data_IF_222310465673
#
_entry.id   IF_222310465673
#
_cell.length_a   1.000
_cell.length_b   1.000
_cell.length_c   1.000
_cell.angle_alpha   90.00
_cell.angle_beta   90.00
_cell.angle_gamma   90.00
#
_symmetry.space_group_name_H-M   'P 1'
#
loop_
_entity.id
_entity.type
_entity.pdbx_description
1 polymer ?
#
# COMPACT_ATOMS: atom_id res chain seq x y z
N UNK A 1 33.58 15.78 -45.42
CA UNK A 1 33.95 16.08 -44.10
C UNK A 1 33.28 16.93 -42.82
N UNK A 2 33.20 17.98 -43.35
CA UNK A 2 32.25 19.04 -42.77
C UNK A 2 30.65 18.36 -41.95
N UNK A 3 30.28 17.09 -42.63
CA UNK A 3 28.88 16.83 -42.03
C UNK A 3 29.44 15.81 -40.80
N UNK A 4 30.52 14.74 -40.77
CA UNK A 4 30.82 14.37 -39.79
C UNK A 4 31.25 14.91 -38.26
N UNK A 5 32.26 15.50 -38.94
CA UNK A 5 32.70 16.78 -37.94
C UNK A 5 31.56 17.54 -36.57
N UNK A 6 30.39 17.45 -37.06
CA UNK A 6 29.49 18.15 -36.59
C UNK A 6 28.61 17.44 -36.20
N UNK A 7 28.29 16.21 -36.21
CA UNK A 7 27.80 14.87 -35.89
C UNK A 7 28.23 14.24 -34.70
N UNK A 8 29.78 14.21 -34.80
CA UNK A 8 30.10 13.79 -33.89
C UNK A 8 30.38 14.55 -32.74
N UNK A 9 30.40 16.49 -33.17
CA UNK A 9 30.37 17.47 -31.77
C UNK A 9 29.40 17.26 -31.45
N UNK A 10 28.14 17.00 -31.80
CA UNK A 10 26.55 16.90 -31.49
C UNK A 10 26.10 15.84 -30.34
N UNK A 11 27.27 14.25 -30.85
CA UNK A 11 27.06 13.10 -30.05
C UNK A 11 27.74 13.33 -28.72
N UNK A 12 28.83 14.02 -28.67
CA UNK A 12 29.74 14.65 -27.50
C UNK A 12 29.21 15.59 -26.17
N UNK A 13 28.59 16.47 -27.13
CA UNK A 13 27.95 17.10 -25.99
C UNK A 13 26.39 16.66 -25.89
N UNK A 14 25.56 15.61 -26.56
CA UNK A 14 24.59 14.63 -26.03
C UNK A 14 24.71 13.82 -24.69
N UNK A 15 26.20 13.19 -24.88
CA UNK A 15 26.67 12.53 -24.00
C UNK A 15 27.38 13.29 -22.46
N UNK A 16 27.55 14.32 -22.50
CA UNK A 16 28.39 15.22 -22.02
C UNK A 16 26.96 16.09 -21.15
N UNK A 17 25.75 15.77 -21.55
CA UNK A 17 24.42 16.94 -21.42
C UNK A 17 23.35 15.52 -20.33
N UNK A 18 24.38 14.36 -20.18
CA UNK A 18 23.40 13.03 -19.55
C UNK A 18 23.86 12.90 -18.28
N UNK A 19 25.40 13.69 -18.04
CA UNK A 19 26.10 12.97 -16.80
C UNK A 19 25.40 13.95 -15.79
N UNK A 20 24.87 13.04 -14.76
CA UNK A 20 24.35 14.01 -13.78
C UNK A 20 25.22 14.45 -12.53
N UNK A 21 26.21 13.84 -12.39
CA UNK A 21 27.71 14.61 -11.90
C UNK A 21 28.97 14.46 -12.87
N UNK A 22 29.11 16.10 -12.70
CA UNK A 22 30.73 16.11 -13.29
C UNK A 22 31.58 15.83 -12.59
N UNK A 23 32.43 14.59 -12.51
CA UNK A 23 34.09 14.32 -12.05
C UNK A 23 35.13 14.85 -12.74
N UNK A 24 35.41 16.22 -12.24
CA UNK A 24 36.51 16.50 -12.88
C UNK A 24 38.34 15.85 -12.63
N UNK A 25 38.37 15.13 -13.45
CA UNK A 25 39.69 13.98 -13.47
C UNK A 25 40.95 14.61 -13.74
N UNK A 26 41.20 15.85 -14.28
CA UNK A 26 42.52 16.35 -14.42
C UNK A 26 42.52 17.45 -13.54
N UNK A 27 42.17 17.73 -12.47
CA UNK A 27 42.47 18.57 -11.13
C UNK A 27 43.11 17.36 -10.20
N UNK A 28 44.27 17.84 -9.81
CA UNK A 28 45.21 17.06 -8.77
C UNK A 28 44.98 16.92 -7.49
N UNK A 29 44.21 18.54 -7.28
CA UNK A 29 43.57 18.80 -5.81
C UNK A 29 42.20 18.55 -5.69
N UNK A 30 41.92 17.63 -6.44
CA UNK A 30 40.35 17.34 -6.16
C UNK A 30 40.50 15.59 -5.84
N UNK A 31 39.87 15.43 -4.67
CA UNK A 31 39.59 13.80 -4.29
C UNK A 31 38.20 13.11 -4.18
N UNK A 32 38.36 12.40 -5.04
CA UNK A 32 36.69 12.06 -5.45
C UNK A 32 36.68 11.31 -4.05
N UNK A 33 36.31 11.31 -3.42
CA UNK A 33 34.83 9.95 -2.44
C UNK A 33 34.18 9.66 -2.67
N UNK A 34 34.78 7.90 -2.70
CA UNK A 34 33.75 7.30 -3.42
C UNK A 34 33.49 6.23 -2.25
N UNK A 35 32.28 6.07 -1.74
CA UNK A 35 32.15 4.94 -1.22
C UNK A 35 30.85 4.36 -1.58
N UNK A 36 31.45 2.95 -1.64
CA UNK A 36 30.15 2.15 -2.03
C UNK A 36 29.35 1.51 -1.64
N UNK A 37 28.20 2.49 -1.90
CA UNK A 37 27.16 2.37 -1.26
C UNK A 37 26.24 1.13 -1.90
N UNK A 38 25.86 0.28 -1.10
CA UNK A 38 24.85 -1.05 -1.44
C UNK A 38 23.32 -0.02 -1.09
N UNK A 39 22.56 -0.19 -2.04
CA UNK A 39 21.39 0.25 -1.52
C UNK A 39 20.59 -0.92 -0.67
N UNK A 40 20.19 -0.86 0.50
CA UNK A 40 19.76 -2.08 1.14
C UNK A 40 18.35 -1.73 1.16
N UNK A 41 17.60 -2.59 0.25
CA UNK A 41 15.76 -2.87 1.09
C UNK A 41 15.51 -4.16 1.85
N UNK A 42 14.49 -3.57 2.64
CA UNK A 42 14.36 -3.87 3.85
C UNK A 42 13.97 -5.41 3.41
N UNK A 43 14.39 -6.62 4.21
CA UNK A 43 13.49 -7.36 4.03
C UNK A 43 12.39 -7.31 4.61
N UNK A 44 10.79 -8.02 4.30
CA UNK A 44 9.91 -8.25 5.00
C UNK A 44 9.37 -9.41 3.80
N UNK A 45 9.59 -10.75 4.90
CA UNK A 45 9.25 -11.94 4.62
C UNK A 45 7.94 -12.32 5.12
N UNK A 46 7.19 -12.67 4.79
CA UNK A 46 5.47 -13.93 4.77
C UNK A 46 5.79 -14.96 3.88
N UNK A 47 5.94 -16.23 4.12
CA UNK A 47 5.30 -17.54 3.79
C UNK A 47 4.18 -17.43 3.04
N UNK A 48 4.29 -18.35 1.99
CA UNK A 48 3.41 -18.83 1.08
C UNK A 48 2.07 -18.79 2.12
N UNK A 49 1.17 -18.73 1.70
CA UNK A 49 -0.66 -18.66 2.41
C UNK A 49 -1.57 -18.92 1.80
N UNK A 50 -1.86 -20.67 2.05
CA UNK A 50 -3.03 -21.51 0.86
C UNK A 50 -2.30 -21.45 -0.28
N UNK A 51 -1.12 -22.04 -0.60
CA UNK A 51 -0.39 -21.45 -2.04
C UNK A 51 -0.07 -20.45 -2.78
N UNK A 52 -0.58 -19.73 -2.47
CA UNK A 52 -0.25 -18.15 -2.92
C UNK A 52 1.00 -17.19 -2.13
N UNK A 53 2.12 -16.79 -3.04
CA UNK A 53 2.21 -15.65 -2.58
C UNK A 53 2.34 -14.48 -2.24
N UNK A 54 2.73 -13.83 -0.82
CA UNK A 54 2.29 -12.53 -0.20
C UNK A 54 3.14 -11.84 -0.54
N UNK A 55 2.44 -10.88 -1.50
CA UNK A 55 3.10 -10.10 -2.20
C UNK A 55 2.62 -8.07 -1.36
N UNK A 56 3.45 -7.62 -1.22
CA UNK A 56 3.69 -6.20 -0.38
C UNK A 56 3.07 -5.19 -1.33
N UNK A 57 2.17 -4.59 -1.00
CA UNK A 57 1.34 -3.23 -1.86
C UNK A 57 1.51 -2.26 -0.90
N UNK A 58 1.40 -0.83 -1.91
CA UNK A 58 0.89 0.43 -1.17
C UNK A 58 -0.25 1.13 -2.60
N UNK A 59 -0.91 0.98 -2.27
CA UNK A 59 -2.35 1.44 -3.45
C UNK A 59 -2.64 2.54 -3.35
N UNK A 60 -2.43 3.38 -2.24
CA UNK A 60 -2.56 4.68 -2.33
C UNK A 60 -1.80 5.50 -1.39
N UNK A 61 -0.93 6.25 -2.72
CA UNK A 61 0.25 7.45 -2.57
C UNK A 61 -0.04 8.68 -3.54
N UNK A 62 1.15 9.88 -3.12
CA UNK A 62 0.87 10.80 -3.66
C UNK A 62 2.68 11.87 -3.99
N UNK A 63 2.11 12.54 -5.44
CA UNK A 63 3.22 12.83 -5.78
C UNK A 63 3.52 14.08 -6.13
N UNK A 64 4.65 14.80 -6.53
CA UNK A 64 4.96 16.29 -6.72
C UNK A 64 3.24 16.48 -8.32
N UNK A 65 2.93 15.21 -8.81
CA UNK A 65 2.05 15.90 -9.96
C UNK A 65 0.39 15.90 -9.23
N UNK A 66 0.42 15.77 -7.58
CA UNK A 66 -0.76 16.18 -6.44
C UNK A 66 -0.34 17.16 -5.96
N UNK A 67 -0.71 16.79 -4.77
CA UNK A 67 -0.09 17.49 -3.32
C UNK A 67 0.96 17.05 -2.54
N UNK A 68 2.09 15.43 -2.81
CA UNK A 68 2.85 15.15 -2.61
C UNK A 68 4.55 15.96 -2.65
N UNK A 69 5.22 15.36 -2.04
CA UNK A 69 6.45 16.73 -2.42
C UNK A 69 7.68 15.73 -2.72
N UNK A 70 7.31 14.27 -3.22
CA UNK A 70 8.57 13.43 -3.57
C UNK A 70 8.18 13.79 -5.23
N UNK A 71 9.13 13.86 -5.96
CA UNK A 71 9.33 13.05 -7.34
C UNK A 71 8.78 11.32 -7.41
N UNK A 72 7.95 11.28 -8.93
CA UNK A 72 8.14 9.76 -9.12
C UNK A 72 9.19 8.86 -8.92
N UNK A 73 10.18 9.45 -9.19
CA UNK A 73 11.85 8.54 -9.53
C UNK A 73 11.74 8.62 -7.48
N UNK A 74 11.77 9.29 -6.82
CA UNK A 74 12.17 9.05 -5.50
C UNK A 74 10.64 8.06 -4.53
N UNK A 75 9.64 8.01 -5.43
CA UNK A 75 8.95 7.31 -4.36
C UNK A 75 8.80 6.03 -4.96
N UNK A 76 8.93 5.64 -6.56
CA UNK A 76 9.31 4.51 -6.70
C UNK A 76 10.70 4.06 -5.94
N UNK A 77 11.67 4.20 -5.91
CA UNK A 77 12.76 3.93 -5.03
C UNK A 77 12.62 4.34 -3.97
N UNK A 78 11.66 4.46 -2.61
CA UNK A 78 11.76 4.76 -1.93
C UNK A 78 10.91 3.40 -1.55
N UNK A 79 9.76 3.15 -2.11
CA UNK A 79 8.81 1.70 -2.20
C UNK A 79 9.50 0.56 -2.34
N UNK A 80 11.00 0.46 -3.27
CA UNK A 80 11.61 -0.61 -3.03
C UNK A 80 12.52 -0.31 -2.01
N UNK A 81 13.18 0.69 -1.60
CA UNK A 81 14.10 0.39 -0.20
C UNK A 81 12.89 -0.10 1.06
N UNK A 82 11.89 0.42 1.26
CA UNK A 82 10.71 -0.25 2.20
C UNK A 82 10.33 -1.48 1.98
N UNK A 83 10.96 -1.97 0.75
CA UNK A 83 10.19 -3.63 0.76
C UNK A 83 8.77 -3.98 0.22
N UNK A 84 8.70 -3.06 -0.97
CA UNK A 84 7.13 -3.43 -1.63
C UNK A 84 7.60 -4.01 -2.79
N UNK A 85 6.58 -4.97 -3.37
CA UNK A 85 6.26 -5.43 -4.23
C UNK A 85 5.81 -4.68 -5.87
N UNK A 86 4.07 -4.25 -5.08
CA UNK A 86 3.36 -3.59 -5.80
C UNK A 86 3.30 -2.23 -5.70
N UNK A 87 3.43 -1.11 -6.21
CA UNK A 87 3.05 0.28 -6.01
C UNK A 87 1.20 1.01 -7.03
N UNK A 88 0.73 1.42 -6.36
CA UNK A 88 -0.10 2.23 -7.09
C UNK A 88 0.12 3.65 -7.38
N UNK A 89 -0.19 4.26 -8.39
CA UNK A 89 -0.20 5.66 -8.56
C UNK A 89 -1.24 6.11 -8.56
N UNK A 90 -1.93 7.05 -7.67
CA UNK A 90 -3.26 7.42 -7.42
C UNK A 90 -3.56 9.10 -7.14
N UNK A 91 -2.27 9.83 -7.88
CA UNK A 91 -2.48 10.80 -7.52
C UNK A 91 -4.15 11.91 -7.66
N UNK A 92 -4.22 12.74 -6.71
CA UNK A 92 -5.23 13.75 -6.86
C UNK A 92 -5.83 14.16 -8.49
N UNK A 93 -6.84 13.83 -8.76
CA UNK A 93 -7.46 14.04 -9.99
C UNK A 93 -7.74 15.53 -9.85
N UNK A 94 -8.52 16.01 -8.78
CA UNK A 94 -9.15 17.28 -8.43
C UNK A 94 -7.70 18.44 -8.11
N UNK A 95 -7.43 18.25 -7.34
CA UNK A 95 -6.52 18.71 -6.35
C UNK A 95 -5.01 18.92 -6.63
N UNK A 96 -3.98 19.60 -7.20
CA UNK A 96 -2.77 19.64 -7.74
C UNK A 96 -2.11 20.91 -7.51
N UNK A 97 -2.00 21.53 -6.21
CA UNK A 97 -1.41 22.76 -5.79
C UNK A 97 -0.37 22.97 -6.40
N UNK A 98 1.05 21.93 -6.68
CA UNK A 98 2.42 22.15 -7.21
C UNK A 98 2.06 22.13 -9.10
N UNK A 99 0.89 22.11 -9.74
CA UNK A 99 0.88 22.40 -11.22
C UNK A 99 0.94 23.32 -11.57
N UNK A 100 1.09 24.52 -11.07
CA UNK A 100 1.63 25.98 -11.40
C UNK A 100 3.54 26.15 -10.95
N UNK A 101 4.08 25.32 -10.15
CA UNK A 101 5.43 25.21 -9.69
C UNK A 101 6.46 24.38 -9.89
N UNK A 102 5.92 22.75 -9.74
CA UNK A 102 6.97 21.91 -9.75
C UNK A 102 6.86 21.29 -11.03
N UNK A 103 6.20 21.31 -11.50
CA UNK A 103 5.41 20.41 -13.12
C UNK A 103 5.00 21.34 -13.87
N UNK A 104 4.78 22.46 -13.56
CA UNK A 104 4.33 23.21 -14.71
C UNK A 104 5.82 23.03 -16.24
N UNK A 105 6.69 23.06 -16.05
CA UNK A 105 7.53 22.75 -17.20
C UNK A 105 7.57 21.17 -17.48
N UNK A 106 7.25 20.23 -17.21
CA UNK A 106 7.37 19.40 -17.33
C UNK A 106 6.81 19.08 -19.73
N UNK A 107 7.35 18.27 -19.43
CA UNK A 107 7.17 18.09 -21.50
C UNK A 107 5.90 17.45 -21.53
N UNK A 108 4.80 17.74 -22.30
CA UNK A 108 3.71 16.56 -22.36
C UNK A 108 2.70 16.50 -21.16
N UNK A 109 2.53 17.35 -20.38
CA UNK A 109 1.89 17.92 -18.78
C UNK A 109 1.08 18.04 -19.34
N UNK A 110 0.80 19.28 -20.26
CA UNK A 110 -0.26 20.21 -19.73
C UNK A 110 -0.60 19.67 -21.43
N UNK A 111 -2.21 19.58 -21.77
CA UNK A 111 -2.47 19.16 -22.86
C UNK A 111 -3.35 20.39 -23.81
N UNK A 112 -3.27 20.24 -25.28
CA UNK A 112 -3.01 21.88 -26.16
C UNK A 112 -4.77 21.49 -26.43
N UNK A 113 -5.83 19.89 -26.22
CA UNK A 113 -7.03 19.43 -26.52
C UNK A 113 -8.13 20.20 -26.11
N UNK A 114 -7.72 20.39 -24.51
CA UNK A 114 -8.97 21.11 -23.35
C UNK A 114 -8.99 22.24 -23.29
N UNK A 115 -10.21 22.97 -23.82
CA UNK A 115 -10.68 24.13 -23.54
C UNK A 115 -11.10 24.14 -22.11
N UNK A 116 -11.13 25.55 -21.67
CA UNK A 116 -11.55 25.74 -20.31
C UNK A 116 -11.77 24.87 -19.30
N UNK A 117 -10.35 24.06 -19.07
CA UNK A 117 -9.96 23.77 -18.33
C UNK A 117 -9.49 23.89 -17.10
N UNK A 118 -9.86 23.47 -15.67
CA UNK A 118 -9.67 23.96 -14.66
C UNK A 118 -8.34 22.81 -14.04
N UNK A 119 -6.97 23.69 -13.70
CA UNK A 119 -5.58 22.67 -13.34
C UNK A 119 -5.93 22.51 -11.82
N UNK A 120 -6.19 22.95 -10.68
CA UNK A 120 -6.79 22.60 -9.38
C UNK A 120 -8.15 22.37 -9.14
N UNK A 121 -8.08 22.38 -7.69
CA UNK A 121 -9.23 21.77 -7.09
C UNK A 121 -10.62 21.96 -7.42
N UNK A 122 -11.01 20.55 -7.93
CA UNK A 122 -12.59 21.24 -8.50
C UNK A 122 -13.61 21.39 -6.63
N UNK A 123 -14.13 22.78 -6.69
CA UNK A 123 -15.41 22.30 -6.26
C UNK A 123 -16.96 21.87 -6.52
N UNK A 124 -17.22 21.09 -5.76
CA UNK A 124 -18.59 20.54 -6.11
C UNK A 124 -19.74 21.80 -6.48
N UNK A 125 -19.58 23.05 -6.28
CA UNK A 125 -20.36 24.13 -6.53
C UNK A 125 -19.84 24.77 -7.63
N UNK A 126 -18.77 24.55 -8.04
CA UNK A 126 -18.09 25.18 -9.40
C UNK A 126 -18.59 24.32 -10.58
N UNK A 127 -19.61 24.44 -11.21
CA UNK A 127 -20.32 23.59 -11.97
C UNK A 127 -19.79 23.25 -13.62
N UNK A 128 -18.28 24.15 -13.79
CA UNK A 128 -18.19 24.76 -15.04
C UNK A 128 -16.88 24.15 -15.78
N UNK A 129 -16.29 23.04 -15.50
CA UNK A 129 -15.00 22.93 -15.92
C UNK A 129 -14.99 21.61 -16.79
N UNK A 130 -14.64 21.90 -18.16
CA UNK A 130 -14.56 20.91 -19.64
C UNK A 130 -13.84 20.22 -19.05
N UNK A 131 -13.13 19.88 -18.21
CA UNK A 131 -11.95 18.76 -18.09
C UNK A 131 -11.15 19.36 -17.15
N UNK A 132 -9.73 18.52 -17.07
CA UNK A 132 -8.31 18.48 -16.71
C UNK A 132 -7.38 18.83 -17.79
N UNK A 133 -6.87 20.16 -17.61
CA UNK A 133 -5.56 20.97 -18.73
C UNK A 133 -4.20 19.95 -18.51
N UNK A 134 -4.06 18.83 -17.25
CA UNK A 134 -2.76 18.04 -17.54
C UNK A 134 -2.98 17.12 -17.86
N UNK A 135 -1.96 16.13 -18.46
CA UNK A 135 -2.29 14.90 -18.47
C UNK A 135 -1.93 13.64 -17.48
N UNK A 136 -3.22 13.48 -16.75
CA UNK A 136 -3.33 12.65 -15.59
C UNK A 136 -2.50 10.97 -15.82
N UNK A 137 -2.15 10.55 -16.58
CA UNK A 137 -1.57 9.59 -17.33
C UNK A 137 -0.28 9.51 -16.77
N UNK A 138 0.49 10.72 -17.65
CA UNK A 138 2.43 11.17 -17.16
C UNK A 138 2.89 10.39 -15.94
N UNK A 139 1.95 10.67 -14.91
CA UNK A 139 3.05 9.82 -13.84
C UNK A 139 2.86 8.84 -13.55
N UNK A 140 1.85 7.75 -14.57
CA UNK A 140 1.84 6.44 -14.32
C UNK A 140 2.76 6.02 -15.34
N UNK A 141 3.01 6.65 -16.32
CA UNK A 141 4.08 6.35 -17.67
C UNK A 141 5.68 6.21 -17.07
N UNK A 142 5.86 7.15 -16.45
CA UNK A 142 7.02 7.74 -15.89
C UNK A 142 7.38 6.08 -14.92
N UNK A 143 6.53 6.08 -13.66
CA UNK A 143 6.40 5.01 -12.90
C UNK A 143 6.66 3.81 -13.09
N UNK A 144 6.04 3.26 -14.49
CA UNK A 144 5.90 2.29 -14.95
C UNK A 144 7.49 1.52 -15.58
N UNK A 145 8.34 2.91 -15.93
CA UNK A 145 9.54 3.05 -16.32
C UNK A 145 10.81 2.57 -15.05
N UNK A 146 10.37 3.26 -14.58
CA UNK A 146 11.20 3.32 -13.23
C UNK A 146 10.73 1.95 -12.41
N UNK A 147 9.72 1.27 -12.10
CA UNK A 147 9.04 0.46 -11.74
C UNK A 147 9.85 -0.70 -12.53
N UNK A 148 10.41 -0.98 -13.30
CA UNK A 148 11.03 -2.16 -14.39
C UNK A 148 12.72 -1.94 -13.94
N UNK A 149 13.08 -0.27 -13.24
CA UNK A 149 14.22 -0.69 -12.57
C UNK A 149 14.32 -1.67 -11.42
N UNK A 150 13.52 -1.04 -10.69
CA UNK A 150 13.44 -1.38 -9.46
C UNK A 150 12.61 -3.12 -9.19
N UNK A 151 12.29 -3.72 -10.08
CA UNK A 151 11.81 -4.76 -10.35
C UNK A 151 10.52 -4.33 -9.15
N UNK A 152 9.25 -3.37 -9.59
CA UNK A 152 8.09 -3.19 -8.97
C UNK A 152 6.72 -2.94 -10.09
N UNK A 153 5.73 -3.62 -9.29
CA UNK A 153 5.10 -3.58 -10.07
C UNK A 153 3.96 -2.66 -10.11
N UNK A 154 3.68 -2.03 -11.14
CA UNK A 154 3.28 -0.31 -11.08
C UNK A 154 1.41 -0.68 -11.22
N UNK A 155 0.40 -0.31 -10.51
CA UNK A 155 -0.54 -0.35 -10.72
C UNK A 155 -1.49 1.12 -11.45
N UNK A 156 -1.95 1.31 -12.20
CA UNK A 156 -2.47 2.35 -13.05
C UNK A 156 -3.68 2.75 -12.15
N UNK A 157 -3.68 4.09 -11.86
CA UNK A 157 -5.07 4.51 -10.84
C UNK A 157 -4.67 5.92 -10.84
N UNK A 158 -5.89 6.32 -10.24
CA UNK A 158 -6.27 7.90 -9.83
C UNK A 158 -7.41 7.71 -8.86
N UNK A 159 -6.91 8.83 -7.37
CA UNK A 159 -7.64 9.31 -6.65
C UNK A 159 -9.00 10.02 -7.43
N UNK A 160 -9.98 10.21 -7.02
CA UNK A 160 -11.19 10.74 -6.98
C UNK A 160 -11.19 11.67 -5.81
N UNK A 161 -10.74 12.86 -5.64
CA UNK A 161 -10.96 13.28 -4.42
C UNK A 161 -11.71 14.68 -4.56
N UNK A 162 -12.79 14.51 -3.46
CA UNK A 162 -13.77 15.70 -3.78
C UNK A 162 -14.46 16.13 -2.42
N UNK A 163 -14.54 17.37 -1.91
CA UNK A 163 -15.09 18.18 -1.26
C UNK A 163 -16.31 18.35 -0.68
N UNK A 164 -17.38 18.22 0.19
CA UNK A 164 -16.96 18.14 1.55
C UNK A 164 -16.51 16.77 1.99
N UNK A 165 -16.09 16.35 2.92
CA UNK A 165 -15.76 15.18 3.46
C UNK A 165 -16.15 14.31 3.15
N UNK A 166 -17.36 14.41 3.17
CA UNK A 166 -18.78 14.01 3.09
C UNK A 166 -19.37 13.14 2.14
N UNK A 167 -18.45 13.74 0.90
CA UNK A 167 -18.64 12.59 -0.19
C UNK A 167 -17.03 11.46 -0.03
N UNK A 168 -15.94 12.06 -0.11
CA UNK A 168 -15.08 11.40 0.19
C UNK A 168 -14.15 10.77 -0.71
N UNK A 169 -13.10 10.41 -0.77
CA UNK A 169 -11.98 10.08 -1.34
C UNK A 169 -12.07 8.71 -2.01
N UNK A 170 -11.76 8.21 -3.07
CA UNK A 170 -12.25 6.86 -4.13
C UNK A 170 -10.83 6.62 -5.05
N UNK A 171 -10.06 5.89 -4.78
CA UNK A 171 -8.47 5.05 -5.89
C UNK A 171 -9.66 4.51 -6.64
N UNK A 172 -9.28 5.05 -7.79
CA UNK A 172 -10.12 3.95 -9.09
C UNK A 172 -8.25 3.56 -9.65
N UNK A 173 -8.44 2.26 -9.72
CA UNK A 173 -7.18 1.26 -9.77
C UNK A 173 -7.49 0.49 -11.10
N UNK A 174 -6.63 -0.01 -11.85
CA UNK A 174 -6.59 -0.79 -13.17
C UNK A 174 -7.04 -0.07 -14.38
N UNK A 175 -7.32 0.98 -14.27
CA UNK A 175 -7.75 2.22 -15.27
C UNK A 175 -6.55 1.80 -16.37
N UNK A 176 -7.51 2.55 -17.68
CA UNK A 176 -6.83 2.43 -18.47
C UNK A 176 -6.41 4.37 -19.12
N UNK A 177 -7.09 5.08 -18.90
CA UNK A 177 -6.96 6.67 -19.26
C UNK A 177 -7.49 7.30 -18.17
N UNK A 178 -6.83 8.09 -17.22
CA UNK A 178 -6.92 8.79 -16.38
C UNK A 178 -7.72 9.88 -16.26
N UNK A 179 -7.36 10.25 -17.97
CA UNK A 179 -7.82 11.71 -18.50
C UNK A 179 -9.23 11.74 -18.82
N UNK A 180 -10.05 10.46 -18.86
CA UNK A 180 -11.41 10.29 -19.45
C UNK A 180 -12.18 9.91 -18.38
N UNK A 181 -11.79 10.03 -17.12
CA UNK A 181 -12.34 9.56 -16.08
C UNK A 181 -13.32 11.28 -15.52
N UNK A 182 -12.60 11.92 -15.88
CA UNK A 182 -13.11 13.20 -15.10
C UNK A 182 -14.71 13.90 -15.03
N UNK A 183 -14.65 13.74 -14.27
CA UNK A 183 -16.17 14.64 -14.18
C UNK A 183 -16.90 15.47 -13.52
N UNK A 184 -17.62 16.30 -13.09
CA UNK A 184 -17.72 17.44 -12.05
C UNK A 184 -18.62 16.97 -10.93
N UNK A 185 -19.55 15.89 -11.30
CA UNK A 185 -20.62 14.69 -10.31
C UNK A 185 -19.58 13.94 -10.08
N UNK A 186 -19.01 13.49 -8.37
CA UNK A 186 -18.37 12.43 -8.53
C UNK A 186 -18.59 10.91 -8.61
N UNK A 187 -20.06 10.68 -8.56
CA UNK A 187 -21.00 9.67 -8.70
C UNK A 187 -20.55 9.56 -10.46
N UNK A 188 -20.40 10.06 -11.43
CA UNK A 188 -19.95 9.91 -12.64
C UNK A 188 -18.40 9.54 -12.91
N UNK A 189 -17.50 10.47 -12.28
CA UNK A 189 -16.21 10.17 -12.40
C UNK A 189 -15.74 8.77 -11.46
N UNK A 190 -16.50 8.17 -10.75
CA UNK A 190 -16.38 6.69 -10.59
C UNK A 190 -16.80 6.02 -11.47
N UNK A 191 -18.06 6.34 -12.29
CA UNK A 191 -18.42 5.13 -13.43
C UNK A 191 -18.11 5.61 -14.32
N UNK A 192 -17.31 6.64 -14.99
CA UNK A 192 -16.46 6.51 -16.00
C UNK A 192 -15.17 5.48 -15.65
N UNK A 193 -14.48 5.32 -14.49
CA UNK A 193 -13.54 4.98 -14.23
C UNK A 193 -14.06 3.10 -14.09
N UNK A 194 -15.40 2.54 -13.77
CA UNK A 194 -16.03 1.58 -13.75
C UNK A 194 -16.10 1.18 -15.31
N UNK A 195 -16.63 1.75 -16.16
CA UNK A 195 -16.57 1.98 -17.58
C UNK A 195 -15.59 1.18 -18.10
N UNK A 196 -14.11 1.86 -17.58
CA UNK A 196 -12.97 1.25 -17.92
C UNK A 196 -12.57 -0.29 -17.64
N UNK A 197 -13.40 -0.85 -16.52
CA UNK A 197 -12.89 -1.99 -16.11
C UNK A 197 -11.94 -1.97 -14.51
N UNK A 198 -12.03 0.00 -13.92
CA UNK A 198 -11.83 0.23 -12.91
C UNK A 198 -12.06 -0.71 -11.44
N UNK A 199 -11.26 -1.19 -10.24
CA UNK A 199 -11.54 -1.40 -9.02
C UNK A 199 -11.76 -0.25 -8.12
N UNK A 200 -12.89 0.30 -7.58
CA UNK A 200 -12.98 1.55 -6.97
C UNK A 200 -12.90 1.04 -5.33
N UNK A 201 -12.17 1.81 -4.41
CA UNK A 201 -11.35 1.34 -3.75
C UNK A 201 -11.64 3.13 -2.68
N UNK A 202 -12.57 2.74 -1.43
CA UNK A 202 -12.74 3.78 -0.56
C UNK A 202 -11.82 4.40 0.36
N UNK A 203 -10.98 5.49 0.20
CA UNK A 203 -9.87 5.52 1.26
C UNK A 203 -10.37 6.32 2.63
N UNK A 204 -9.52 6.07 3.48
CA UNK A 204 -9.37 6.86 4.72
C UNK A 204 -10.72 7.14 5.27
N UNK A 205 -11.85 6.58 5.15
CA UNK A 205 -13.36 6.69 6.04
C UNK A 205 -13.65 7.34 6.66
N UNK A 206 -12.44 7.46 7.77
CA UNK A 206 -12.62 8.08 8.74
C UNK A 206 -11.94 9.89 8.62
N UNK A 207 -11.10 10.14 7.56
CA UNK A 207 -10.42 10.80 7.52
C UNK A 207 -11.54 12.91 7.77
N UNK A 208 -11.01 13.79 8.29
CA UNK A 208 -11.67 14.72 8.42
C UNK A 208 -13.35 14.57 9.02
N UNK A 209 -13.67 13.70 9.47
CA UNK A 209 -14.97 13.28 10.02
C UNK A 209 -14.90 13.04 11.61
N UNK A 210 -16.09 13.53 12.73
CA UNK A 210 -16.16 12.85 13.63
C UNK A 210 -17.08 11.68 13.75
N UNK A 211 -17.24 10.79 13.23
CA UNK A 211 -17.89 9.51 12.98
C UNK A 211 -17.38 8.87 11.80
N UNK A 212 -17.67 7.19 11.75
CA UNK A 212 -17.45 6.44 10.36
C UNK A 212 -18.90 6.07 10.18
N UNK A 213 -20.04 6.68 10.36
CA UNK A 213 -21.22 6.42 9.85
C UNK A 213 -21.71 6.53 8.50
N UNK A 214 -21.80 6.12 7.72
CA UNK A 214 -21.84 6.25 6.35
C UNK A 214 -22.94 7.62 5.61
N UNK A 215 -22.05 8.47 5.40
CA UNK A 215 -23.13 9.58 4.37
C UNK A 215 -24.41 9.07 3.75
N UNK A 216 -25.00 10.11 2.99
CA UNK A 216 -26.00 9.54 1.89
C UNK A 216 -25.82 9.50 0.83
N UNK A 217 -24.14 10.23 0.53
CA UNK A 217 -23.29 9.86 -0.58
C UNK A 217 -22.67 8.74 -0.94
N UNK A 218 -21.96 7.94 0.45
CA UNK A 218 -21.74 6.68 0.64
C UNK A 218 -22.70 5.77 0.67
N UNK A 219 -23.80 5.96 1.28
CA UNK A 219 -24.81 5.03 1.09
C UNK A 219 -25.77 4.71 -0.67
N UNK A 220 -25.29 5.86 -1.21
CA UNK A 220 -26.10 5.89 -2.74
C UNK A 220 -25.01 4.82 -3.42
N UNK A 221 -23.39 5.15 -3.32
CA UNK A 221 -22.35 4.21 -4.19
C UNK A 221 -22.15 2.71 -4.10
N UNK A 222 -22.18 2.48 -2.84
CA UNK A 222 -22.33 1.27 -2.06
C UNK A 222 -23.40 0.83 -2.24
N UNK A 223 -24.70 1.28 -2.26
CA UNK A 223 -25.72 0.57 -2.49
C UNK A 223 -25.74 0.18 -4.06
N UNK A 224 -25.16 1.03 -5.46
CA UNK A 224 -25.52 0.42 -6.67
C UNK A 224 -23.66 -0.24 -6.54
N UNK A 225 -22.95 -1.29 -5.68
CA UNK A 225 -22.23 -2.11 -6.12
C UNK A 225 -21.25 -1.39 -6.66
N UNK A 226 -21.01 0.19 -6.29
CA UNK A 226 -19.78 0.80 -7.40
C UNK A 226 -18.60 0.76 -6.62
N UNK A 227 -18.60 0.56 -5.23
CA UNK A 227 -17.45 0.25 -4.65
C UNK A 227 -16.86 -1.13 -4.26
N UNK A 228 -15.51 -1.58 -4.68
CA UNK A 228 -15.12 -2.99 -4.69
C UNK A 228 -14.13 -3.05 -3.42
N UNK A 229 -13.46 -2.17 -2.52
CA UNK A 229 -12.78 -1.93 -1.98
C UNK A 229 -13.03 -0.64 -0.80
N UNK A 230 -12.06 -1.21 0.22
CA UNK A 230 -11.68 -0.14 1.64
C UNK A 230 -10.47 0.11 2.31
N UNK A 231 -10.07 0.96 2.55
CA UNK A 231 -9.13 1.47 3.80
C UNK A 231 -9.83 0.93 5.00
N UNK A 232 -8.98 -0.17 5.67
CA UNK A 232 -8.90 0.01 6.96
C UNK A 232 -8.14 0.15 7.71
N UNK A 233 -6.98 0.69 7.38
CA UNK A 233 -5.94 1.25 7.53
C UNK A 233 -4.90 2.69 6.74
N UNK A 234 -4.91 3.56 7.02
CA UNK A 234 -4.31 4.53 6.59
C UNK A 234 -3.05 5.40 7.43
N UNK A 235 -2.33 5.32 6.42
CA UNK A 235 -0.92 6.34 7.46
C UNK A 235 -0.67 5.59 9.00
N UNK A 236 -1.43 6.14 9.83
CA UNK A 236 -1.25 6.43 11.01
C UNK A 236 -2.64 5.93 11.85
N UNK A 237 -3.51 5.79 11.16
CA UNK A 237 -5.31 5.15 11.52
C UNK A 237 -5.74 4.26 11.04
N UNK A 238 -6.11 3.64 11.86
CA UNK A 238 -6.38 2.01 12.07
C UNK A 238 -8.33 2.58 12.16
N UNK A 239 -9.01 2.06 11.41
CA UNK A 239 -10.49 1.96 11.07
C UNK A 239 -11.27 0.69 11.28
N UNK A 240 -11.34 0.02 13.17
CA UNK A 240 -11.99 -1.14 13.11
C UNK A 240 -13.31 -1.19 12.45
N UNK A 241 -14.00 -0.52 12.47
CA UNK A 241 -15.38 -0.55 11.83
C UNK A 241 -15.91 -1.29 10.82
N UNK A 242 -14.73 -0.29 9.67
CA UNK A 242 -14.59 -0.58 8.29
C UNK A 242 -14.53 -1.62 7.84
N UNK A 243 -13.76 -2.44 8.87
CA UNK A 243 -14.06 -3.80 8.29
C UNK A 243 -15.20 -4.64 8.43
N UNK A 244 -16.18 -4.48 9.34
CA UNK A 244 -18.03 -4.64 9.49
C UNK A 244 -17.94 -4.36 8.25
N UNK A 245 -17.50 -3.17 7.80
CA UNK A 245 -18.51 -2.59 6.62
C UNK A 245 -18.01 -3.39 5.34
N UNK A 246 -16.83 -3.84 5.40
CA UNK A 246 -15.84 -4.76 4.20
C UNK A 246 -17.01 -5.95 3.76
N UNK A 247 -16.91 -6.19 5.21
CA UNK A 247 -17.88 -7.69 5.23
C UNK A 247 -19.29 -7.36 4.63
N UNK A 248 -19.95 -6.52 5.28
CA UNK A 248 -21.32 -6.15 4.75
C UNK A 248 -21.59 -5.87 3.55
N UNK A 249 -20.55 -5.36 2.92
CA UNK A 249 -20.88 -5.16 1.01
C UNK A 249 -19.61 -5.73 0.25
N UNK A 250 -19.15 -6.96 0.87
CA UNK A 250 -18.05 -7.94 0.13
C UNK A 250 -16.83 -6.86 -0.64
N UNK A 251 -16.50 -6.35 0.61
CA UNK A 251 -15.38 -5.60 0.32
C UNK A 251 -13.67 -6.13 0.29
N UNK A 252 -12.88 -5.79 -0.48
CA UNK A 252 -11.57 -6.06 -0.21
C UNK A 252 -10.77 -5.31 0.79
N UNK A 253 -9.93 -5.42 1.64
CA UNK A 253 -9.52 -4.70 2.62
C UNK A 253 -8.13 -4.67 2.79
N UNK A 254 -7.93 -3.21 2.94
CA UNK A 254 -6.27 -2.54 2.14
C UNK A 254 -5.48 -1.54 3.78
N UNK A 255 -4.23 -1.97 3.59
CA UNK A 255 -3.59 -0.84 4.26
C UNK A 255 -2.77 0.15 3.64
N UNK A 256 -2.82 1.64 3.37
CA UNK A 256 -1.98 2.10 2.10
C UNK A 256 -1.31 3.22 3.24
N UNK A 257 -0.48 3.92 2.79
CA UNK A 257 0.14 4.97 3.50
C UNK A 257 -0.02 6.29 3.04
N UNK A 258 -0.80 6.63 2.27
CA UNK A 258 -1.30 8.00 1.45
C UNK A 258 -0.24 8.98 1.50
N UNK A 259 0.51 8.63 1.14
CA UNK A 259 2.02 9.35 1.61
C UNK A 259 2.28 10.44 0.47
N UNK A 260 2.10 11.92 1.47
CA UNK A 260 3.02 12.76 1.02
C UNK A 260 4.03 13.60 0.99
N UNK A 261 5.13 13.17 2.47
CA UNK A 261 6.23 13.31 2.35
C UNK A 261 6.74 12.29 2.34
N UNK A 262 8.20 12.14 3.00
CA UNK A 262 9.36 10.76 2.56
C UNK A 262 8.36 10.48 3.80
N UNK A 263 8.42 8.00 3.26
CA UNK A 263 8.14 7.69 4.50
C UNK A 263 9.33 7.15 5.46
N UNK A 264 10.32 7.65 5.17
CA UNK A 264 11.27 7.39 6.32
C UNK A 264 10.83 8.23 7.65
N UNK A 265 10.15 9.30 7.31
CA UNK A 265 9.74 10.19 8.52
C UNK A 265 8.68 9.41 9.04
N UNK A 266 7.95 8.96 8.69
CA UNK A 266 6.86 8.27 9.02
C UNK A 266 7.07 7.16 10.30
N UNK A 267 7.60 5.98 9.02
CA UNK A 267 8.09 4.64 9.55
C UNK A 267 9.58 4.30 9.75
N UNK A 268 10.53 4.84 9.62
CA UNK A 268 11.67 4.40 9.60
C UNK A 268 11.93 5.23 10.52
N UNK A 269 12.05 6.06 10.79
CA UNK A 269 12.79 6.65 12.09
C UNK A 269 11.91 6.21 13.39
N UNK A 270 10.88 6.00 13.02
CA UNK A 270 10.32 5.14 14.36
C UNK A 270 10.59 3.77 14.79
N UNK A 271 11.24 3.13 13.80
CA UNK A 271 11.50 1.81 13.67
C UNK A 271 10.72 0.59 13.56
N UNK A 272 9.35 1.10 12.45
CA UNK A 272 8.46 0.18 12.31
C UNK A 272 8.39 0.24 10.66
N UNK A 273 8.12 -0.55 9.87
CA UNK A 273 7.63 -1.29 8.63
C UNK A 273 6.53 0.35 8.56
N UNK A 274 6.56 0.16 6.83
CA UNK A 274 5.42 0.90 6.78
C UNK A 274 4.37 0.44 6.17
N UNK A 275 2.84 0.99 6.16
CA UNK A 275 1.84 0.37 5.79
C UNK A 275 2.31 -0.32 4.67
N UNK A 276 1.33 -1.83 5.01
CA UNK A 276 1.57 -2.40 3.60
C UNK A 276 -0.20 -3.28 3.64
N UNK A 277 -0.82 -3.03 2.31
CA UNK A 277 -1.87 -4.09 1.54
C UNK A 277 -1.18 -5.40 1.36
N UNK A 278 -1.30 -6.92 2.27
CA UNK A 278 -0.56 -8.17 1.91
C UNK A 278 -1.48 -8.82 1.12
N UNK A 279 -0.77 -8.81 -0.25
CA UNK A 279 -1.88 -9.32 -1.20
C UNK A 279 -1.52 -10.35 -1.62
N UNK A 280 -2.27 -11.28 -1.86
CA UNK A 280 -2.01 -13.52 -1.76
C UNK A 280 -2.20 -13.62 -2.82
N UNK A 281 -1.38 -13.56 -3.96
CA UNK A 281 -1.68 -13.76 -5.70
C UNK A 281 -0.49 -14.92 -6.18
N UNK A 282 -0.64 -15.66 -7.32
CA UNK A 282 0.31 -16.52 -7.84
C UNK A 282 1.15 -15.92 -8.52
N UNK A 283 1.48 -14.29 -9.04
CA UNK A 283 2.33 -14.01 -9.52
C UNK A 283 2.03 -12.65 -9.04
N UNK A 284 2.74 -11.65 -9.44
CA UNK A 284 3.32 -9.67 -10.04
C UNK A 284 2.44 -9.23 -11.17
N UNK A 285 1.77 -10.25 -12.03
CA UNK A 285 1.35 -9.51 -12.56
C UNK A 285 -0.25 -8.73 -12.49
N UNK A 286 -0.60 -7.56 -13.46
CA UNK A 286 -1.52 -7.44 -13.06
C UNK A 286 -2.65 -8.23 -12.96
N UNK A 287 -2.64 -8.93 -13.94
CA UNK A 287 -3.91 -9.99 -14.29
C UNK A 287 -4.23 -10.68 -12.42
N UNK A 288 -3.06 -11.30 -12.07
CA UNK A 288 -3.16 -11.86 -10.65
C UNK A 288 -3.47 -11.28 -9.45
N UNK A 289 -2.80 -9.93 -9.40
CA UNK A 289 -3.16 -8.75 -8.42
C UNK A 289 -4.06 -9.13 -8.55
N UNK A 290 -4.99 -7.92 -9.23
CA UNK A 290 -6.34 -7.69 -9.88
C UNK A 290 -7.56 -9.10 -9.25
N UNK A 291 -6.77 -10.44 -9.83
CA UNK A 291 -7.74 -11.57 -9.51
C UNK A 291 -7.70 -11.72 -7.54
N UNK A 292 -6.92 -11.39 -7.15
CA UNK A 292 -6.48 -11.42 -5.75
C UNK A 292 -6.93 -10.66 -5.14
N UNK A 293 -7.13 -9.08 -5.55
CA UNK A 293 -7.93 -8.32 -5.06
C UNK A 293 -9.46 -8.21 -5.39
N UNK A 294 -10.14 -8.61 -6.12
CA UNK A 294 -11.44 -9.32 -6.42
C UNK A 294 -11.87 -10.28 -5.76
N UNK A 295 -11.29 -11.29 -5.34
CA UNK A 295 -11.37 -12.51 -4.59
C UNK A 295 -11.19 -11.98 -3.11
N UNK A 296 -10.51 -11.02 -2.30
CA UNK A 296 -10.35 -10.60 -1.08
C UNK A 296 -9.41 -11.17 -0.55
N UNK A 297 -8.48 -11.61 -1.04
CA UNK A 297 -7.23 -11.94 -0.47
C UNK A 297 -6.07 -11.44 -0.50
N UNK A 298 -6.40 -10.17 0.61
CA UNK A 298 -5.49 -8.86 1.15
C UNK A 298 -6.19 -9.27 2.28
N UNK A 299 -4.70 -8.52 3.27
CA UNK A 299 -4.76 -7.90 4.63
C UNK A 299 -4.48 -6.94 4.80
N UNK A 300 -4.48 -6.09 5.86
CA UNK A 300 -4.12 -4.68 6.34
C UNK A 300 -2.71 -4.76 7.14
N UNK A 301 -1.32 -4.65 7.02
CA UNK A 301 -0.84 -4.46 8.08
C UNK A 301 -0.04 -2.86 8.34
N UNK A 302 0.32 -2.02 9.38
CA UNK A 302 0.09 -1.19 9.93
C UNK A 302 0.91 -1.27 11.51
N UNK A 303 1.90 -0.68 11.53
CA UNK A 303 2.68 -0.96 12.46
C UNK A 303 2.66 -1.93 13.70
N UNK A 304 2.87 -2.90 13.11
CA UNK A 304 2.86 -4.48 13.61
C UNK A 304 1.15 -4.71 14.01
N UNK A 305 0.19 -4.54 13.15
CA UNK A 305 -0.80 -5.01 13.47
C UNK A 305 -1.09 -5.51 12.53
N UNK A 306 -1.97 -6.33 12.10
CA UNK A 306 -2.41 -7.03 11.18
C UNK A 306 -3.76 -6.98 11.21
N UNK A 307 -4.81 -6.80 10.27
CA UNK A 307 -6.19 -6.67 9.62
C UNK A 307 -6.58 -7.24 8.72
N UNK A 308 -8.22 -8.19 9.12
CA UNK A 308 -8.74 -7.92 7.65
C UNK A 308 -9.97 -9.55 8.08
N UNK A 309 -10.01 -10.03 7.03
CA UNK A 309 -10.29 -11.93 7.64
C UNK A 309 -10.29 -12.71 8.26
N UNK A 310 -10.72 -12.96 9.17
CA UNK A 310 -10.76 -13.72 10.04
C UNK A 310 -9.65 -15.41 9.95
N UNK A 311 -10.43 -15.83 8.91
CA UNK A 311 -10.24 -17.36 8.18
C UNK A 311 -8.36 -16.58 7.94
N UNK A 312 -8.32 -15.74 6.81
CA UNK A 312 -7.27 -15.44 6.01
C UNK A 312 -6.26 -14.84 7.39
N UNK A 313 -6.78 -14.23 8.42
CA UNK A 313 -5.56 -14.00 9.41
C UNK A 313 -5.28 -15.04 10.02
N UNK A 314 -5.95 -16.00 10.49
CA UNK A 314 -5.94 -17.74 10.84
C UNK A 314 -4.85 -18.57 9.99
N UNK A 315 -4.93 -18.11 8.86
CA UNK A 315 -3.96 -19.28 7.70
C UNK A 315 -2.98 -18.63 7.12
N UNK A 316 -2.44 -16.95 7.47
CA UNK A 316 -1.08 -16.07 7.58
C UNK A 316 -0.51 -16.56 8.99
N UNK A 317 -1.24 -16.64 9.75
CA UNK A 317 -0.42 -16.78 11.22
C UNK A 317 -0.01 -18.56 11.61
N UNK A 318 -0.94 -19.89 10.99
CA UNK A 318 -0.61 -20.98 10.47
C UNK A 318 0.75 -20.85 9.60
N UNK A 319 0.60 -20.04 8.51
CA UNK A 319 2.00 -20.55 7.49
C UNK A 319 3.01 -19.47 8.31
N UNK A 320 3.32 -18.87 9.28
CA UNK A 320 4.04 -17.77 9.44
C UNK A 320 4.68 -18.46 10.86
N UNK A 321 3.49 -19.50 11.79
CA UNK A 321 4.18 -20.08 12.89
C UNK A 321 4.05 -21.52 13.03
N UNK A 322 5.10 -21.94 13.16
CA UNK A 322 4.90 -23.37 14.02
C UNK A 322 5.05 -23.81 15.09
N UNK A 323 4.56 -24.72 15.75
CA UNK A 323 5.16 -25.26 17.33
C UNK A 323 5.80 -26.69 16.83
N UNK A 324 6.85 -26.16 17.10
CA UNK A 324 8.12 -27.12 16.64
C UNK A 324 8.41 -28.22 17.84
N UNK A 325 7.84 -28.16 19.04
CA UNK A 325 8.18 -28.91 19.88
C UNK A 325 6.98 -28.83 21.27
N UNK A 326 6.41 -29.61 21.45
CA UNK A 326 5.35 -30.15 22.42
C UNK A 326 6.05 -30.95 23.83
N UNK A 327 6.12 -30.95 25.30
CA UNK A 327 6.60 -32.01 25.72
C UNK A 327 5.73 -31.52 27.44
N UNK A 328 5.85 -32.84 27.87
CA UNK A 328 4.80 -32.58 29.32
C UNK A 328 6.34 -32.39 30.82
N UNK A 329 5.70 -30.92 31.15
CA UNK A 329 6.93 -30.77 32.54
C UNK A 329 6.68 -31.40 33.53
N UNK A 330 5.28 -31.39 33.28
CA UNK A 330 5.17 -32.45 35.06
C UNK A 330 3.59 -32.08 34.60
N UNK A 331 2.85 -33.45 35.35
CA UNK A 331 1.37 -33.59 35.16
C UNK A 331 0.39 -32.13 35.50
N UNK A 332 -0.12 -31.46 34.21
CA UNK A 332 -1.02 -30.01 34.13
C UNK A 332 -0.09 -29.30 33.69
N UNK A 333 1.23 -29.41 33.52
CA UNK A 333 2.10 -28.60 32.57
C UNK A 333 2.89 -28.97 31.41
N UNK A 334 2.96 -28.02 30.20
CA UNK A 334 3.26 -28.85 28.47
C UNK A 334 3.99 -26.91 28.51
N UNK A 335 5.22 -27.87 27.99
CA UNK A 335 5.86 -26.92 27.22
C UNK A 335 5.55 -26.69 25.58
N UNK A 336 5.64 -25.26 25.14
CA UNK A 336 5.52 -25.13 24.21
C UNK A 336 6.82 -24.28 23.13
N UNK A 337 7.13 -25.02 22.26
CA UNK A 337 7.93 -23.95 21.25
C UNK A 337 7.35 -23.67 20.27
N UNK A 338 7.37 -22.16 20.32
CA UNK A 338 7.06 -21.42 18.76
C UNK A 338 7.81 -20.84 17.78
N UNK A 339 7.75 -21.41 16.73
CA UNK A 339 8.90 -20.54 15.85
C UNK A 339 8.17 -19.72 14.90
N UNK A 340 8.52 -18.49 14.17
CA UNK A 340 7.56 -17.51 13.82
C UNK A 340 8.94 -17.43 12.30
N UNK A 341 8.39 -17.82 11.19
CA UNK A 341 9.04 -17.69 9.99
C UNK A 341 9.00 -16.65 8.87
N UNK A 342 7.80 -15.40 9.55
CA UNK A 342 8.00 -14.23 8.95
C UNK A 342 8.54 -13.13 9.83
N UNK A 343 8.16 -11.89 9.26
CA UNK A 343 9.05 -11.11 9.36
C UNK A 343 7.98 -10.48 10.49
N UNK A 344 6.81 -10.90 10.36
CA UNK A 344 5.63 -10.03 11.34
C UNK A 344 5.91 -10.66 12.70
N UNK A 345 6.05 -9.70 13.51
CA UNK A 345 5.76 -9.72 15.47
C UNK A 345 4.36 -10.07 15.67
N UNK A 346 4.29 -11.34 16.19
CA UNK A 346 3.03 -11.86 16.79
C UNK A 346 3.13 -11.42 18.58
N UNK A 347 1.72 -10.83 18.78
CA UNK A 347 1.71 -10.90 20.27
C UNK A 347 0.66 -11.89 20.88
N UNK A 348 1.36 -13.25 21.68
CA UNK A 348 0.32 -14.03 22.09
C UNK A 348 0.31 -14.22 22.93
N UNK A 349 -0.72 -15.07 23.38
CA UNK A 349 -1.33 -15.04 24.95
C UNK A 349 -2.06 -16.36 24.60
N UNK A 350 -1.83 -17.55 25.92
CA UNK A 350 -1.99 -18.99 26.03
C UNK A 350 -3.37 -18.72 26.98
N UNK A 351 -4.59 -18.61 26.20
CA UNK A 351 -6.10 -18.52 26.69
C UNK A 351 -6.35 -17.14 27.43
N UNK A 352 -7.24 -16.95 27.97
CA UNK A 352 -7.84 -15.36 28.55
C UNK A 352 -6.62 -15.06 29.45
N UNK A 353 -5.93 -15.78 30.53
CA UNK A 353 -5.29 -15.35 31.63
C UNK A 353 -4.04 -15.36 31.46
N UNK A 354 -3.50 -15.80 30.64
CA UNK A 354 -1.92 -16.18 30.32
C UNK A 354 -1.11 -14.65 29.72
N UNK A 355 0.20 -14.98 30.46
CA UNK A 355 0.74 -13.73 29.78
C UNK A 355 0.82 -13.47 28.76
N UNK A 356 1.29 -11.93 28.43
CA UNK A 356 0.96 -11.67 27.23
C UNK A 356 2.77 -11.76 26.88
N UNK A 357 2.90 -12.46 25.42
CA UNK A 357 4.43 -12.66 25.14
C UNK A 357 4.33 -12.67 23.36
N UNK A 358 5.70 -11.66 22.94
CA UNK A 358 6.30 -11.37 22.22
C UNK A 358 6.77 -12.60 21.15
N UNK A 359 6.70 -13.19 20.21
CA UNK A 359 7.01 -14.14 18.90
C UNK A 359 7.39 -12.58 18.06
N UNK A 360 8.75 -13.06 17.89
CA UNK A 360 9.14 -11.93 17.01
C UNK A 360 9.40 -12.47 15.54
N UNK A 361 10.10 -11.76 14.91
CA UNK A 361 9.79 -11.88 13.36
C UNK A 361 11.08 -12.90 13.40
N UNK A 362 11.36 -14.19 12.87
CA UNK A 362 12.57 -14.73 12.46
C UNK A 362 12.90 -15.79 13.96
N UNK A 363 12.23 -15.24 15.22
CA UNK A 363 12.25 -15.58 15.97
C UNK A 363 11.78 -16.97 16.57
N UNK A 364 11.97 -17.70 18.12
CA UNK A 364 11.61 -18.56 18.77
C UNK A 364 11.26 -18.18 19.99
N UNK A 365 10.26 -18.59 20.54
CA UNK A 365 9.87 -18.79 22.42
C UNK A 365 9.16 -19.64 22.94
N UNK A 366 9.71 -20.16 24.08
CA UNK A 366 9.18 -21.27 24.72
C UNK A 366 7.81 -20.65 26.08
N UNK A 367 6.65 -21.23 25.45
CA UNK A 367 5.36 -20.70 26.39
C UNK A 367 5.29 -22.03 27.03
N UNK A 368 4.89 -21.91 28.66
CA UNK A 368 3.76 -22.78 29.32
C UNK A 368 2.54 -22.69 29.52
N UNK A 369 2.28 -23.95 28.75
CA UNK A 369 0.72 -24.21 29.12
C UNK A 369 0.36 -24.57 30.55
N UNK A 370 -0.46 -24.05 31.18
CA UNK A 370 -1.18 -24.83 32.38
C UNK A 370 -2.15 -25.74 31.89
N UNK A 371 -2.56 -26.61 32.66
CA UNK A 371 -4.15 -27.33 33.10
C UNK A 371 -5.20 -26.36 33.43
N UNK A 372 -6.55 -26.09 32.40
CA UNK A 372 -7.33 -25.08 33.07
C UNK A 372 -7.18 -23.64 32.26
N UNK A 373 -6.12 -23.54 31.54
CA UNK A 373 -6.02 -22.61 30.84
C UNK A 373 -6.56 -22.62 29.30
N UNK A 374 -7.27 -23.21 29.11
CA UNK A 374 -8.01 -23.90 27.93
C UNK A 374 -7.11 -24.17 26.45
N UNK A 375 -7.76 -24.21 25.47
CA UNK A 375 -6.66 -24.64 24.02
C UNK A 375 -6.46 -23.32 23.38
N UNK A 376 -6.97 -22.32 23.61
CA UNK A 376 -6.68 -21.13 22.93
C UNK A 376 -5.53 -20.38 22.90
N UNK A 377 -5.07 -20.20 21.83
CA UNK A 377 -3.60 -18.86 21.65
C UNK A 377 -4.61 -17.90 20.90
N UNK A 378 -4.72 -16.69 21.90
CA UNK A 378 -4.81 -15.41 21.37
C UNK A 378 -3.47 -14.66 20.86
N UNK A 379 -4.60 -13.73 19.62
CA UNK A 379 -3.13 -12.95 18.53
C UNK A 379 -3.83 -11.64 18.63
N UNK A 380 -3.16 -10.79 19.51
CA UNK A 380 -3.78 -9.58 20.20
C UNK A 380 -3.32 -8.96 19.28
N UNK A 381 -2.44 -8.70 18.17
CA UNK A 381 -2.09 -7.75 17.58
C UNK A 381 -2.81 -8.09 15.61
N UNK A 382 -3.65 -9.31 15.89
CA UNK A 382 -4.38 -9.63 14.89
C UNK A 382 -6.27 -9.55 14.88
N UNK A 383 -6.65 -8.50 13.95
CA UNK A 383 -7.47 -7.75 14.26
C UNK A 383 -8.83 -8.66 13.49
N UNK A 384 -10.06 -9.31 13.68
CA UNK A 384 -11.08 -9.80 12.66
C UNK A 384 -12.08 -8.66 12.62
N UNK A 385 -12.44 -8.21 13.35
CA UNK A 385 -13.49 -6.69 13.78
C UNK A 385 -13.55 -6.31 14.96
N UNK A 386 -13.90 -4.73 15.34
CA UNK A 386 -13.57 -4.27 16.42
C UNK A 386 -13.56 -4.72 17.73
N UNK A 387 -12.60 -4.79 18.53
CA UNK A 387 -12.63 -5.21 19.40
C UNK A 387 -12.57 -7.20 19.49
N UNK A 388 -12.22 -7.74 18.21
CA UNK A 388 -11.84 -8.75 17.99
C UNK A 388 -11.22 -9.12 17.81
N UNK A 389 -10.02 -10.07 18.35
CA UNK A 389 -8.69 -10.86 17.66
C UNK A 389 -8.75 -12.27 17.83
N UNK A 390 -7.95 -12.56 17.01
CA UNK A 390 -7.65 -13.90 16.42
C UNK A 390 -7.27 -15.40 17.37
N UNK A 391 -8.24 -15.95 17.05
CA UNK A 391 -7.95 -16.93 18.26
C UNK A 391 -7.78 -18.52 17.41
N UNK A 392 -6.30 -18.70 17.77
CA UNK A 392 -5.94 -20.51 17.13
C UNK A 392 -6.11 -21.32 18.27
N UNK A 393 -6.65 -22.57 17.65
CA UNK A 393 -6.47 -23.98 18.28
C UNK A 393 -5.50 -24.85 18.53
N UNK A 394 -5.10 -24.81 19.99
CA UNK A 394 -3.87 -25.66 20.08
C UNK A 394 -3.92 -27.06 20.49
N UNK A 395 -5.28 -27.37 20.81
CA UNK A 395 -5.63 -28.86 20.97
C UNK A 395 -4.87 -29.79 20.44
N UNK A 396 -4.42 -29.85 19.09
CA UNK A 396 -3.87 -30.75 18.65
C UNK A 396 -2.40 -30.88 19.13
N UNK A 397 -1.68 -29.89 19.13
CA UNK A 397 -0.49 -29.78 19.68
C UNK A 397 -0.55 -30.38 21.58
N UNK A 398 -1.13 -30.11 22.20
CA UNK A 398 -1.50 -30.17 23.51
C UNK A 398 -1.83 -31.59 23.63
N UNK A 399 -2.88 -32.43 22.86
CA UNK A 399 -2.66 -33.60 22.65
C UNK A 399 -1.56 -34.58 21.77
N UNK A 400 -0.81 -34.24 21.33
CA UNK A 400 -0.01 -34.82 20.83
C UNK A 400 1.64 -34.55 21.89
N UNK A 401 1.54 -33.93 22.85
CA UNK A 401 2.67 -33.93 23.81
C UNK A 401 2.27 -34.67 24.94
N UNK A 402 1.22 -35.12 24.88
CA UNK A 402 0.67 -36.44 26.30
C UNK A 402 0.85 -37.82 25.86
#
# INVERSE_FOLDING_TARGET
MKRVVITLIASVVALGASAQYYQNKVNPDIIHITEPRTQQRVHFEIPQVNGYNVYKADLHTHTIFSDGQMTIDYRIREAWMDGLDIYAVTEHMEYRPHEETFVKWMRGYIRDDVKGAKNHRVNYTEADADGILVDLNLPYEQAVKLGKQFDITIIPGIEVTRTPATIGHYNALFIKDANAIFDNDPEKAIRNARKQGALIMHNHPGWSRTSLEMTDFEKRVYGKGLIDGIEIMNGVEFYPKAIERAKKYDLFMTSNTDVHRTSYEVYQMNGCYRNMTLIMAKDRSLESIREALEAKRTLAYSFGTVAGDEKLLQDLFNASVKVVYAAVEKPGRIYLQFENKSSIDFLIRLGKDGDLARLEGGKSIFLRHKEGNGTDLVVENMWSEKGQTVTIDLKPYLEAAK
#
